data_IF_034687408691
#
_entry.id   IF_034687408691
#
_cell.length_a   1.000
_cell.length_b   1.000
_cell.length_c   1.000
_cell.angle_alpha   90.00
_cell.angle_beta   90.00
_cell.angle_gamma   90.00
#
_symmetry.space_group_name_H-M   'P 1'
#
loop_
_entity.id
_entity.type
_entity.pdbx_description
1 polymer ?
#
# COMPACT_ATOMS: atom_id res chain seq x y z
N UNK A 1 7.62 33.15 34.51
CA UNK A 1 8.22 32.23 33.46
C UNK A 1 8.58 31.04 34.05
N UNK A 2 7.89 30.19 33.63
CA UNK A 2 7.64 28.22 34.72
C UNK A 2 8.87 28.05 33.40
N UNK A 3 9.55 27.41 34.39
CA UNK A 3 10.95 26.37 33.91
C UNK A 3 10.18 25.38 33.91
N UNK A 4 10.13 24.36 32.94
CA UNK A 4 9.75 23.51 32.63
C UNK A 4 11.25 22.44 32.30
N UNK A 5 11.36 21.20 33.39
CA UNK A 5 12.86 20.39 32.95
C UNK A 5 12.43 19.66 31.71
N UNK A 6 13.58 19.88 30.51
CA UNK A 6 13.80 19.45 29.50
C UNK A 6 14.39 18.43 30.19
N UNK A 7 13.33 17.14 30.64
CA UNK A 7 13.94 15.41 30.16
C UNK A 7 14.34 15.02 29.15
N UNK A 8 15.52 15.51 28.42
CA UNK A 8 16.65 14.96 27.47
C UNK A 8 16.98 13.57 27.43
N UNK A 9 15.64 12.97 27.85
CA UNK A 9 15.95 11.43 27.23
C UNK A 9 14.73 10.18 27.56
N UNK A 10 13.56 11.16 26.78
CA UNK A 10 12.78 10.19 25.98
C UNK A 10 13.07 9.77 24.33
N UNK A 11 13.88 8.41 24.35
CA UNK A 11 13.68 8.01 23.40
C UNK A 11 12.21 7.64 22.65
N UNK A 12 11.99 8.72 22.17
CA UNK A 12 10.93 8.85 20.87
C UNK A 12 10.82 7.48 20.45
N UNK A 13 10.02 6.69 20.77
CA UNK A 13 9.73 5.25 19.94
C UNK A 13 8.80 5.96 19.04
N UNK A 14 9.55 6.00 18.28
CA UNK A 14 8.96 6.00 16.69
C UNK A 14 7.94 4.86 16.26
N UNK A 15 7.25 4.77 15.91
CA UNK A 15 5.83 4.00 15.85
C UNK A 15 6.30 3.33 14.00
N UNK A 16 6.48 2.28 14.32
CA UNK A 16 6.49 1.38 12.81
C UNK A 16 5.17 1.85 11.74
N UNK A 17 5.32 1.75 10.76
CA UNK A 17 4.12 1.77 9.75
C UNK A 17 3.38 0.36 10.36
N UNK A 18 2.04 0.25 9.88
CA UNK A 18 1.25 -0.37 9.92
C UNK A 18 -0.06 -0.68 9.39
N UNK A 19 -0.33 -1.05 8.28
CA UNK A 19 -1.56 -1.52 7.67
C UNK A 19 -2.59 -2.28 8.29
N UNK A 20 -3.36 -1.16 8.27
CA UNK A 20 -4.78 -1.99 9.36
C UNK A 20 -5.65 -2.24 8.29
N UNK A 21 -6.68 -1.97 7.00
CA UNK A 21 -6.87 -2.42 5.75
C UNK A 21 -6.15 -1.92 4.06
N UNK A 22 -6.26 -3.16 3.68
CA UNK A 22 -5.97 -3.38 2.39
C UNK A 22 -7.48 -3.64 1.38
N UNK A 23 -7.74 -2.96 0.64
CA UNK A 23 -8.87 -3.33 -0.48
C UNK A 23 -9.13 -2.45 -1.62
N UNK A 24 -9.75 -3.31 -2.61
CA UNK A 24 -9.94 -2.32 -3.74
C UNK A 24 -11.41 -1.86 -3.53
N UNK A 25 -12.40 -1.53 -4.67
CA UNK A 25 -13.69 -1.07 -5.16
C UNK A 25 -13.67 -2.57 -6.25
N UNK A 26 -13.05 -3.12 -5.88
CA UNK A 26 -13.61 -4.90 -6.56
C UNK A 26 -13.63 -5.59 -5.30
N UNK A 27 -14.20 -6.71 -5.21
CA UNK A 27 -14.43 -8.03 -3.85
C UNK A 27 -13.30 -8.34 -4.21
N UNK A 28 -12.79 -8.64 -2.78
CA UNK A 28 -11.34 -9.65 -2.37
C UNK A 28 -12.11 -10.69 -1.97
N UNK A 29 -11.63 -11.70 -2.90
CA UNK A 29 -12.01 -13.51 -2.33
C UNK A 29 -10.90 -14.38 -1.71
N UNK A 30 -10.58 -14.54 -1.01
CA UNK A 30 -8.74 -15.80 -0.50
C UNK A 30 -7.85 -15.36 -1.31
N UNK A 31 -8.00 -14.30 -1.08
CA UNK A 31 -6.60 -13.11 -1.25
C UNK A 31 -6.62 -12.98 -3.03
N UNK A 32 -7.50 -12.87 -3.76
CA UNK A 32 -7.73 -12.60 -5.42
C UNK A 32 -8.24 -11.46 -5.36
N UNK A 33 -8.16 -10.61 -6.19
CA UNK A 33 -8.69 -9.58 -7.13
C UNK A 33 -9.34 -10.34 -8.28
N UNK A 34 -10.27 -10.72 -8.36
CA UNK A 34 -10.72 -10.79 -10.17
C UNK A 34 -11.37 -10.03 -10.59
N UNK A 35 -10.83 -9.50 -11.86
CA UNK A 35 -11.03 -8.06 -12.06
C UNK A 35 -11.67 -8.79 -14.08
N UNK A 36 -12.73 -8.36 -14.00
CA UNK A 36 -13.78 -8.45 -15.17
C UNK A 36 -12.69 -8.27 -16.44
N UNK A 37 -12.93 -8.50 -17.90
CA UNK A 37 -12.23 -8.13 -18.98
C UNK A 37 -12.22 -6.26 -19.09
N UNK A 38 -13.37 -5.95 -19.31
CA UNK A 38 -14.00 -4.63 -19.45
C UNK A 38 -13.48 -4.01 -18.97
N UNK A 39 -13.10 -4.21 -17.62
CA UNK A 39 -12.84 -2.85 -16.45
C UNK A 39 -11.43 -2.41 -16.65
N UNK A 40 -11.51 -0.93 -16.96
CA UNK A 40 -10.49 -0.10 -17.29
C UNK A 40 -10.00 0.37 -15.91
N UNK A 41 -10.08 0.25 -14.85
CA UNK A 41 -9.74 0.81 -13.69
C UNK A 41 -9.87 0.64 -12.51
N UNK A 42 -9.07 0.41 -11.38
CA UNK A 42 -9.12 -0.24 -10.35
C UNK A 42 -8.92 1.09 -9.08
N UNK A 43 -9.68 1.28 -8.12
CA UNK A 43 -9.23 1.86 -6.87
C UNK A 43 -9.40 1.36 -5.67
N UNK A 44 -7.23 1.14 -5.33
CA UNK A 44 -6.98 0.65 -4.64
C UNK A 44 -6.94 1.61 -3.14
N UNK A 45 -7.70 0.84 -1.93
CA UNK A 45 -7.34 1.58 -0.78
C UNK A 45 -6.64 0.48 0.16
N UNK A 46 -5.98 1.65 1.08
CA UNK A 46 -5.07 1.71 1.84
C UNK A 46 -5.28 2.35 3.43
N UNK A 47 -6.28 1.48 4.30
CA UNK A 47 -5.62 2.43 5.90
C UNK A 47 -4.63 1.76 6.57
N UNK A 48 -3.46 2.73 6.86
CA UNK A 48 -2.28 2.89 6.89
C UNK A 48 -1.89 3.80 8.52
N UNK A 49 -1.59 3.19 9.51
CA UNK A 49 -0.84 4.32 10.76
C UNK A 49 0.75 4.34 10.56
N UNK A 50 1.30 5.59 11.75
CA UNK A 50 2.07 5.83 11.10
C UNK A 50 3.26 5.93 9.67
N UNK A 51 2.73 6.13 8.88
CA UNK A 51 2.60 6.20 7.36
C UNK A 51 2.85 7.23 6.80
N UNK A 52 3.75 7.76 6.05
CA UNK A 52 3.84 8.91 5.27
C UNK A 52 3.85 9.09 3.96
N UNK A 53 4.14 7.19 3.31
CA UNK A 53 3.70 7.31 1.92
C UNK A 53 3.64 5.47 1.79
N UNK A 54 2.17 5.41 1.02
CA UNK A 54 2.28 3.88 0.45
C UNK A 54 2.71 4.34 -1.01
N UNK A 55 3.34 2.86 -1.26
CA UNK A 55 3.58 2.97 -3.04
C UNK A 55 2.66 1.54 -3.39
N UNK A 56 2.27 1.35 -4.57
CA UNK A 56 1.83 0.71 -4.92
C UNK A 56 2.05 0.14 -6.34
N UNK A 57 2.34 -1.25 -5.85
CA UNK A 57 3.35 -2.69 -6.81
C UNK A 57 2.47 -3.26 -7.68
N UNK A 58 3.29 -3.49 -9.00
CA UNK A 58 3.03 -4.68 -9.46
C UNK A 58 3.99 -5.55 -9.50
N UNK A 59 3.86 -7.31 -9.24
CA UNK A 59 4.64 -8.20 -9.42
C UNK A 59 4.09 -9.05 -10.10
N UNK A 60 5.03 -9.17 -11.35
CA UNK A 60 4.84 -10.44 -11.75
C UNK A 60 4.56 -12.17 -11.60
N UNK A 61 3.71 -12.98 -11.69
CA UNK A 61 3.64 -14.49 -10.59
C UNK A 61 4.88 -14.74 -11.54
N UNK A 62 5.15 -15.97 -9.89
CA UNK A 62 6.52 -16.39 -10.47
C UNK A 62 7.90 -16.45 -9.34
N UNK A 63 8.90 -17.58 -9.34
CA UNK A 63 9.59 -17.52 -8.20
C UNK A 63 10.41 -16.39 -8.68
N UNK A 64 11.20 -15.29 -7.52
CA UNK A 64 11.99 -14.33 -8.26
C UNK A 64 12.00 -13.17 -8.69
N UNK A 65 10.62 -13.17 -9.12
CA UNK A 65 9.66 -11.77 -9.89
C UNK A 65 10.05 -10.29 -8.99
N UNK A 66 10.70 -10.21 -7.87
CA UNK A 66 10.43 -8.95 -7.30
C UNK A 66 11.85 -8.02 -8.19
N UNK A 67 12.29 -8.55 -8.63
CA UNK A 67 13.38 -7.48 -9.66
C UNK A 67 12.63 -7.12 -10.84
N UNK A 68 11.08 -7.97 -11.07
CA UNK A 68 10.71 -7.22 -11.92
C UNK A 68 9.27 -6.76 -11.91
N UNK A 69 8.91 -5.98 -10.66
CA UNK A 69 8.06 -5.52 -10.03
C UNK A 69 8.36 -3.51 -10.90
N UNK A 70 6.99 -3.47 -10.89
CA UNK A 70 6.39 -2.12 -11.51
C UNK A 70 5.93 -1.23 -10.34
N UNK A 71 6.34 0.05 -10.54
CA UNK A 71 5.83 0.68 -9.30
C UNK A 71 4.77 1.36 -10.27
N UNK A 72 3.36 1.12 -9.80
CA UNK A 72 2.06 1.84 -10.35
C UNK A 72 1.75 2.81 -10.01
N UNK A 73 2.44 3.30 -8.67
CA UNK A 73 1.84 4.76 -8.37
C UNK A 73 2.01 4.84 -6.72
N UNK A 74 1.74 5.92 -6.03
CA UNK A 74 2.15 6.48 -5.17
C UNK A 74 1.38 7.27 -4.29
N UNK A 75 0.84 7.32 -2.83
CA UNK A 75 0.00 8.32 -1.95
C UNK A 75 0.92 8.81 -1.13
N UNK A 76 0.50 10.36 -0.71
CA UNK A 76 1.78 10.55 0.53
C UNK A 76 0.54 11.25 1.26
N UNK A 77 0.72 10.74 2.28
CA UNK A 77 0.00 11.38 3.81
C UNK A 77 -0.54 12.98 3.56
N UNK A 78 -1.65 12.88 3.66
CA UNK A 78 -2.48 14.42 4.03
C UNK A 78 -2.57 14.86 5.25
N UNK A 79 -2.48 15.84 6.24
CA UNK A 79 -2.33 16.80 6.96
C UNK A 79 -3.96 16.31 7.51
N UNK A 80 -3.95 15.10 8.31
CA UNK A 80 -5.02 14.83 8.96
C UNK A 80 -5.52 13.16 9.05
N UNK A 81 -4.82 12.25 8.26
CA UNK A 81 -5.53 10.77 8.20
C UNK A 81 -4.67 10.10 7.62
N UNK A 82 -5.19 8.64 7.65
CA UNK A 82 -4.68 7.43 8.05
C UNK A 82 -4.86 6.92 6.54
N UNK A 83 -5.77 7.42 5.44
CA UNK A 83 -6.15 7.09 4.56
C UNK A 83 -5.36 6.88 3.30
N UNK A 84 -5.23 6.33 2.31
CA UNK A 84 -4.41 6.36 1.19
C UNK A 84 -5.10 5.32 -0.20
N UNK A 85 -4.92 6.09 -1.34
CA UNK A 85 -5.23 5.38 -2.48
C UNK A 85 -4.92 6.18 -4.06
N UNK A 86 -4.97 5.08 -4.95
CA UNK A 86 -4.64 4.66 -6.27
C UNK A 86 -5.67 4.46 -7.01
N UNK A 87 -6.06 5.39 -7.79
CA UNK A 87 -6.86 5.04 -9.00
C UNK A 87 -5.89 4.60 -10.29
N UNK A 88 -6.03 3.25 -10.28
CA UNK A 88 -5.46 2.83 -11.83
C UNK A 88 -6.04 2.52 -12.57
N UNK A 89 -5.43 2.91 -13.61
CA UNK A 89 -5.76 2.35 -15.28
C UNK A 89 -4.75 0.97 -15.89
N UNK A 90 -5.61 -0.13 -16.07
CA UNK A 90 -5.38 -1.29 -15.56
C UNK A 90 -4.97 -1.48 -17.34
N UNK A 91 -3.68 -1.89 -16.70
CA UNK A 91 -2.68 -2.64 -18.43
C UNK A 91 -2.73 -3.59 -18.05
N UNK A 92 -2.87 -4.56 -19.55
CA UNK A 92 -3.26 -5.74 -19.55
C UNK A 92 -2.41 -6.86 -20.12
N UNK A 93 -2.30 -8.25 -19.70
CA UNK A 93 -3.22 -9.08 -18.99
C UNK A 93 -2.85 -8.80 -17.67
N UNK A 94 -3.66 -9.62 -16.75
CA UNK A 94 -2.83 -9.39 -15.40
C UNK A 94 -3.08 -10.65 -15.12
N UNK A 95 -1.70 -11.20 -14.66
CA UNK A 95 -1.26 -12.54 -13.20
C UNK A 95 -0.45 -12.18 -13.07
N UNK A 96 -0.42 -11.05 -11.71
CA UNK A 96 0.11 -10.75 -11.05
C UNK A 96 -0.05 -10.68 -9.42
N UNK A 97 1.24 -10.20 -8.58
CA UNK A 97 0.92 -9.79 -6.76
C UNK A 97 0.72 -8.09 -7.23
N UNK A 98 -0.39 -7.76 -6.88
CA UNK A 98 -0.57 -6.17 -6.24
C UNK A 98 0.03 -6.17 -4.85
N UNK A 99 1.20 -5.33 -4.46
CA UNK A 99 1.76 -5.15 -3.34
C UNK A 99 1.63 -4.11 -2.91
N UNK A 100 1.18 -3.52 -1.62
CA UNK A 100 1.24 -2.21 -1.41
C UNK A 100 2.45 -1.99 -0.02
N UNK A 101 2.95 -0.79 -0.12
CA UNK A 101 4.08 -0.78 0.70
C UNK A 101 4.26 0.33 1.59
N UNK A 102 3.67 0.44 2.81
CA UNK A 102 4.12 1.68 3.78
C UNK A 102 5.02 1.93 4.01
N UNK A 103 5.03 3.45 4.10
CA UNK A 103 6.78 3.93 4.28
C UNK A 103 6.45 4.93 5.53
N UNK A 104 7.24 4.30 6.94
CA UNK A 104 7.30 5.94 7.72
C UNK A 104 9.15 6.02 7.43
N UNK A 105 9.18 6.95 8.73
CA UNK A 105 10.52 7.34 8.48
C UNK A 105 11.93 6.98 8.43
N UNK A 106 11.84 5.51 9.13
CA UNK A 106 12.38 4.52 9.43
C UNK A 106 12.35 2.94 9.44
N UNK A 107 11.05 2.60 9.02
CA UNK A 107 10.49 1.84 8.83
C UNK A 107 9.33 1.10 7.57
N UNK A 108 8.96 0.13 7.06
CA UNK A 108 8.15 -0.44 6.28
C UNK A 108 7.34 -1.31 6.58
N UNK A 109 6.24 -1.68 6.27
CA UNK A 109 5.62 -2.92 6.25
C UNK A 109 4.49 -3.03 4.81
N UNK A 110 4.62 -4.55 4.64
CA UNK A 110 3.98 -4.78 3.33
C UNK A 110 2.34 -5.10 2.91
N UNK A 111 1.86 -5.52 2.14
CA UNK A 111 0.82 -6.49 1.98
C UNK A 111 0.48 -6.60 0.92
N UNK A 112 0.08 -7.68 0.39
CA UNK A 112 -0.26 -8.63 -0.64
C UNK A 112 -1.58 -9.43 -1.02
N UNK A 113 -1.77 -8.59 -2.31
CA UNK A 113 -2.78 -9.41 -2.95
C UNK A 113 -2.79 -9.94 -3.99
N UNK A 114 -3.56 -11.43 -4.49
CA UNK A 114 -3.14 -11.85 -5.76
C UNK A 114 -4.37 -11.14 -6.76
N UNK A 115 -4.08 -10.94 -8.38
CA UNK A 115 -4.89 -9.85 -9.41
C UNK A 115 -4.77 -11.01 -10.52
N UNK A 116 -5.65 -11.04 -11.01
CA UNK A 116 -5.75 -11.69 -12.17
C UNK A 116 -6.95 -11.30 -13.22
N UNK A 117 -7.15 -11.17 -14.43
CA UNK A 117 -8.11 -10.90 -15.46
C UNK A 117 -8.94 -12.34 -15.48
N UNK A 118 -10.29 -12.09 -15.54
CA UNK A 118 -11.36 -13.09 -15.63
C UNK A 118 -12.29 -12.74 -17.01
N UNK A 119 -12.70 -13.59 -18.20
CA UNK A 119 -13.44 -13.62 -18.89
C UNK A 119 -14.84 -13.18 -18.17
#
# INVERSE_FOLDING_TARGET
>A
MLNLPIDANSKYVQSSPKIEKFYTNIPITENWIRVPEETKEITIYVEAQSTETVLYWLIPTGTGQWGERKLIGYDIKDDGDNKFSLVWQIERPLLDHLEVQALGENALTNELLNIISTP
#
